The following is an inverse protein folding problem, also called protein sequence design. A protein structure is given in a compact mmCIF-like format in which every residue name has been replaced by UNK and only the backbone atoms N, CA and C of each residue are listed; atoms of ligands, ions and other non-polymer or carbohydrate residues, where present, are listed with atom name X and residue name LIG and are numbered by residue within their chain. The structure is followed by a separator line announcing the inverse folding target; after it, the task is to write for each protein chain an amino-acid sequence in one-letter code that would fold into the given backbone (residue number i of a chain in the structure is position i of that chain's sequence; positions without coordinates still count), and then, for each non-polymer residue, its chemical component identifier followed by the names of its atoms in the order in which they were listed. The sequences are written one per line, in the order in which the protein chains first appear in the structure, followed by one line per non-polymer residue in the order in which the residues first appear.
data_IF_046033647661
#
_entry.id   IF_046033647661
#
_cell.length_a   1.000
_cell.length_b   1.000
_cell.length_c   1.000
_cell.angle_alpha   90.00
_cell.angle_beta   90.00
_cell.angle_gamma   90.00
#
_symmetry.space_group_name_H-M   'P 1'
#
loop_
_entity.id
_entity.type
_entity.pdbx_description
1 polymer ?
#
# COMPACT_ATOMS: atom_id res chain seq x y z
N UNK A 1 3.94 -25.55 -15.76
CA UNK A 1 4.14 -24.39 -14.89
C UNK A 1 3.21 -24.34 -14.09
N UNK A 2 3.25 -24.45 -12.67
CA UNK A 2 2.57 -23.48 -11.77
C UNK A 2 2.92 -21.99 -11.78
N UNK A 3 1.73 -21.02 -12.33
CA UNK A 3 1.54 -19.68 -12.24
C UNK A 3 1.69 -19.24 -10.71
N UNK A 4 3.08 -18.34 -11.05
CA UNK A 4 3.23 -17.50 -10.05
C UNK A 4 1.90 -16.53 -9.43
N UNK A 5 1.88 -16.50 -8.60
CA UNK A 5 0.73 -15.96 -8.37
C UNK A 5 1.38 -14.87 -6.89
N UNK A 6 0.79 -13.26 -6.56
CA UNK A 6 0.27 -12.19 -6.12
C UNK A 6 0.06 -12.62 -5.18
N UNK A 7 0.54 -12.28 -3.82
CA UNK A 7 -0.63 -12.53 -2.53
C UNK A 7 -0.95 -11.29 -2.20
N UNK A 8 -2.26 -10.96 -2.13
CA UNK A 8 -2.69 -9.96 -1.08
C UNK A 8 -2.54 -9.25 -0.11
N UNK A 9 -2.45 -8.33 0.48
CA UNK A 9 -2.20 -7.61 1.82
C UNK A 9 -3.19 -6.51 1.91
N UNK A 10 -3.63 -6.26 2.87
CA UNK A 10 -4.84 -4.97 3.17
C UNK A 10 -3.66 -3.95 3.71
N UNK A 11 -3.92 -3.01 3.49
CA UNK A 11 -2.77 -1.71 4.34
C UNK A 11 -4.16 -0.92 3.77
N UNK A 12 -4.17 0.34 5.48
CA UNK A 12 -4.96 1.32 5.83
C UNK A 12 -4.54 2.46 5.31
N UNK A 13 -5.06 3.26 4.22
CA UNK A 13 -4.98 4.90 3.68
C UNK A 13 -5.89 5.60 4.18
N UNK A 14 -5.80 6.87 4.32
CA UNK A 14 -6.25 7.93 4.16
C UNK A 14 -6.95 8.27 3.36
N UNK A 15 -8.57 8.84 2.56
CA UNK A 15 -8.49 9.75 1.84
C UNK A 15 -7.94 9.69 0.56
N UNK A 16 -6.89 10.92 0.64
CA UNK A 16 -5.96 11.20 0.01
C UNK A 16 -5.56 10.31 -0.76
N UNK A 17 -4.54 9.50 0.22
CA UNK A 17 -3.73 8.94 -0.27
C UNK A 17 -4.40 7.62 -0.79
N UNK A 18 -5.95 7.12 -0.73
CA UNK A 18 -6.55 6.21 -1.43
C UNK A 18 -6.87 6.59 -2.88
N UNK A 19 -7.18 8.11 -3.24
CA UNK A 19 -7.51 8.94 -4.19
C UNK A 19 -6.32 8.87 -5.05
N UNK A 20 -4.63 8.54 -4.61
CA UNK A 20 -3.59 9.05 -5.35
C UNK A 20 -3.29 7.47 -5.75
N UNK A 21 -3.43 6.69 -4.79
CA UNK A 21 -3.42 5.11 -5.11
C UNK A 21 -4.28 5.02 -6.40
N UNK A 22 -5.20 5.12 -6.30
CA UNK A 22 -6.63 4.83 -7.36
C UNK A 22 -6.12 5.42 -8.72
N UNK A 23 -5.95 6.72 -8.74
CA UNK A 23 -5.23 7.51 -10.00
C UNK A 23 -4.19 6.84 -10.57
N UNK A 24 -3.07 6.31 -9.66
CA UNK A 24 -1.92 5.95 -9.90
C UNK A 24 -1.95 4.38 -10.88
N UNK A 25 -3.06 3.57 -10.44
CA UNK A 25 -3.24 2.27 -10.63
C UNK A 25 -4.58 2.32 -12.27
N UNK A 26 -5.37 3.39 -12.07
CA UNK A 26 -5.66 3.88 -13.31
C UNK A 26 -4.65 4.22 -14.56
N UNK A 27 -3.88 5.25 -14.28
CA UNK A 27 -3.24 5.37 -15.19
C UNK A 27 -2.36 4.13 -15.67
N UNK A 28 -1.61 3.47 -14.82
CA UNK A 28 -0.69 2.80 -15.00
C UNK A 28 -1.13 1.03 -15.98
N UNK A 29 -2.62 0.97 -15.03
CA UNK A 29 -3.27 -0.18 -15.73
C UNK A 29 -4.53 -0.18 -16.17
N UNK A 30 -5.40 0.86 -15.73
CA UNK A 30 -6.96 0.92 -16.78
C UNK A 30 -7.92 0.86 -15.32
N UNK A 31 -7.27 0.52 -13.84
CA UNK A 31 -7.99 0.02 -12.90
C UNK A 31 -9.49 1.57 -12.83
N UNK A 32 -10.54 1.21 -12.84
CA UNK A 32 -11.65 2.07 -12.88
C UNK A 32 -12.29 2.27 -11.69
N UNK A 33 -12.49 0.93 -10.19
CA UNK A 33 -12.52 1.13 -9.18
C UNK A 33 -11.87 0.30 -8.39
N UNK A 34 -10.55 1.22 -7.56
CA UNK A 34 -10.13 0.17 -6.64
C UNK A 34 -10.75 -0.47 -5.55
N UNK A 35 -11.87 -0.06 -5.35
CA UNK A 35 -12.42 -0.51 -3.87
C UNK A 35 -12.87 -2.07 -3.85
N UNK A 36 -13.22 -1.90 -5.05
CA UNK A 36 -13.51 -3.38 -5.49
C UNK A 36 -12.99 -4.16 -6.57
N UNK A 37 -11.96 -3.83 -6.66
CA UNK A 37 -10.70 -4.21 -7.77
C UNK A 37 -10.39 -5.85 -7.30
N UNK A 38 -10.02 -5.80 -5.80
CA UNK A 38 -9.68 -7.30 -5.64
C UNK A 38 -10.60 -7.55 -4.36
N UNK A 39 -10.90 -8.74 -4.57
CA UNK A 39 -11.92 -9.60 -3.75
C UNK A 39 -11.20 -9.84 -2.33
N UNK A 40 -11.59 -9.44 -1.36
CA UNK A 40 -10.76 -9.70 0.32
C UNK A 40 -11.50 -10.91 0.55
N UNK A 41 -12.05 -11.86 0.24
CA UNK A 41 -12.50 -12.81 0.21
C UNK A 41 -10.95 -13.99 -0.46
N UNK A 42 -10.72 -13.19 -1.51
CA UNK A 42 -9.23 -13.99 -2.02
C UNK A 42 -7.79 -13.61 -1.78
N UNK A 43 -6.92 -14.84 -1.51
CA UNK A 43 -5.53 -14.89 -0.32
C UNK A 43 -4.62 -14.33 -1.92
N UNK A 44 -4.84 -14.54 -2.75
CA UNK A 44 -4.13 -14.31 -4.45
C UNK A 44 -4.52 -14.20 -5.56
N UNK A 45 -3.54 -13.04 -6.34
CA UNK A 45 -3.94 -12.97 -7.63
C UNK A 45 -3.05 -13.81 -8.45
N UNK A 46 -3.15 -14.47 -9.80
CA UNK A 46 -2.55 -14.53 -11.14
C UNK A 46 -1.65 -13.92 -11.07
N UNK A 47 -0.39 -13.56 -11.61
CA UNK A 47 0.54 -12.67 -12.24
C UNK A 47 -0.08 -12.86 -13.67
N UNK A 48 0.28 -11.56 -14.04
CA UNK A 48 -0.57 -11.18 -15.61
C UNK A 48 -1.97 -10.38 -15.35
N UNK A 49 -2.17 -9.89 -14.50
CA UNK A 49 -3.56 -9.61 -14.43
C UNK A 49 -2.79 -7.69 -13.72
N UNK A 50 -3.56 -6.99 -14.70
CA UNK A 50 -2.72 -5.81 -14.64
C UNK A 50 -2.83 -4.98 -13.66
N UNK A 51 -3.82 -4.92 -12.87
CA UNK A 51 -3.81 -4.06 -11.81
C UNK A 51 -2.53 -4.62 -10.30
N UNK A 52 -2.72 -6.16 -10.47
CA UNK A 52 -1.86 -6.57 -9.82
C UNK A 52 -0.14 -6.98 -10.05
N UNK A 53 -0.18 -6.57 -10.92
CA UNK A 53 1.33 -6.61 -11.90
C UNK A 53 1.80 -4.80 -11.32
N UNK A 54 0.62 -3.86 -11.56
CA UNK A 54 0.82 -2.60 -11.40
C UNK A 54 1.30 -2.51 -9.57
N UNK A 55 0.31 -2.85 -8.99
CA UNK A 55 0.98 -2.76 -7.27
C UNK A 55 1.59 -3.61 -7.03
N UNK A 56 2.12 -4.49 -8.29
CA UNK A 56 3.42 -5.53 -7.49
C UNK A 56 4.41 -4.24 -7.59
N UNK A 57 4.76 -3.87 -8.58
CA UNK A 57 5.41 -2.85 -8.82
C UNK A 57 5.73 -1.47 -7.62
N UNK A 58 4.84 -0.91 -7.47
CA UNK A 58 4.61 0.06 -6.71
C UNK A 58 4.93 -0.61 -5.20
N UNK A 59 4.94 -1.71 -4.66
CA UNK A 59 5.20 -2.76 -3.78
C UNK A 59 6.61 -2.31 -3.94
N UNK A 60 7.21 -3.11 -4.52
CA UNK A 60 8.47 -3.36 -4.39
C UNK A 60 9.31 -2.20 -4.59
N UNK A 61 8.97 -0.90 -5.46
CA UNK A 61 9.48 0.45 -5.27
C UNK A 61 9.63 1.02 -3.73
N UNK A 62 8.40 0.98 -3.12
CA UNK A 62 7.89 1.19 -1.55
C UNK A 62 9.22 0.55 -0.95
N UNK A 63 9.26 -0.90 -0.81
CA UNK A 63 10.26 -1.94 -0.09
C UNK A 63 11.43 -1.43 -0.66
N UNK A 64 11.72 -1.12 -1.79
CA UNK A 64 13.40 -0.45 -2.45
C UNK A 64 13.56 0.51 -1.96
N UNK A 65 12.77 1.94 -1.56
CA UNK A 65 12.96 3.28 -0.97
C UNK A 65 12.86 3.52 0.47
N UNK A 66 12.60 2.39 0.71
CA UNK A 66 11.58 2.60 2.21
C UNK A 66 12.52 3.43 3.73
N UNK A 67 13.67 3.53 3.45
CA UNK A 67 14.62 4.19 3.99
C UNK A 67 14.37 6.00 3.63
N UNK A 68 14.54 5.77 2.53
CA UNK A 68 13.91 7.28 2.18
C UNK A 68 12.81 8.27 2.42
N UNK A 69 11.75 6.90 1.89
CA UNK A 69 10.56 7.24 2.27
C UNK A 69 9.68 7.34 3.54
N UNK A 70 10.35 6.61 4.70
CA UNK A 70 10.36 6.75 6.00
C UNK A 70 11.02 7.96 6.69
N UNK A 71 12.12 8.85 5.94
CA UNK A 71 12.60 9.95 6.28
C UNK A 71 11.54 11.21 6.33
N UNK A 72 10.77 11.02 5.11
CA UNK A 72 10.26 11.58 4.19
C UNK A 72 8.39 11.69 4.66
N UNK A 73 8.12 11.01 5.44
CA UNK A 73 6.81 10.18 6.10
C UNK A 73 6.15 11.47 6.91
N UNK A 74 5.37 12.13 6.90
CA UNK A 74 4.70 12.91 7.08
C UNK A 74 3.83 12.52 8.58
N UNK A 75 4.93 11.46 9.52
CA UNK A 75 4.05 10.89 10.71
C UNK A 75 3.80 11.64 11.70
N UNK A 76 3.72 13.06 11.77
CA UNK A 76 3.49 13.97 12.72
C UNK A 76 2.25 14.60 12.48
N UNK A 77 1.41 14.93 10.83
CA UNK A 77 0.40 15.11 10.29
C UNK A 77 -0.31 13.75 10.40
N UNK A 78 -0.09 12.78 10.20
CA UNK A 78 -0.83 11.69 10.11
C UNK A 78 -1.70 11.38 11.51
N UNK A 79 -1.26 11.43 12.22
CA UNK A 79 -1.59 11.82 13.74
C UNK A 79 -2.69 12.51 14.06
N UNK A 80 -3.01 13.51 13.45
CA UNK A 80 -4.02 14.44 12.99
C UNK A 80 -5.72 13.95 11.98
N UNK A 81 -5.04 12.54 11.53
CA UNK A 81 -6.47 11.67 10.89
C UNK A 81 -7.18 11.73 11.56
N UNK A 82 -8.38 11.22 11.58
CA UNK A 82 -9.40 11.16 11.80
C UNK A 82 -9.28 9.66 11.83
N UNK A 83 -9.38 8.67 13.14
CA UNK A 83 -9.04 7.38 13.13
C UNK A 83 -10.13 6.66 12.65
N UNK A 84 -11.90 7.38 12.07
CA UNK A 84 -12.54 6.38 11.61
C UNK A 84 -12.85 6.68 9.57
N UNK A 85 -11.57 7.43 9.48
CA UNK A 85 -11.37 7.93 7.92
C UNK A 85 -10.69 7.08 7.28
N UNK A 86 -9.89 5.81 7.86
CA UNK A 86 -9.12 5.34 6.96
C UNK A 86 -9.68 4.18 6.32
N UNK A 87 -9.18 3.93 5.12
CA UNK A 87 -10.07 3.13 3.84
C UNK A 87 -9.23 2.13 3.75
N UNK A 88 -9.64 0.47 3.39
CA UNK A 88 -8.79 -0.42 4.27
C UNK A 88 -9.14 -0.83 2.42
N UNK A 89 -7.69 -0.76 1.70
CA UNK A 89 -7.23 -1.37 0.34
C UNK A 89 -6.69 -2.42 0.69
N UNK A 90 -6.57 -3.34 -0.87
CA UNK A 90 -5.62 -4.09 -0.81
C UNK A 90 -4.83 -3.76 -1.80
N UNK A 91 -3.50 -4.17 -2.00
CA UNK A 91 -2.29 -4.21 -2.79
C UNK A 91 -1.62 -6.10 -3.20
N UNK A 92 -1.21 -6.33 -4.17
CA UNK A 92 -1.03 -7.56 -4.64
C UNK A 92 0.46 -7.14 -5.04
N UNK A 93 1.07 -8.34 -4.19
CA UNK A 93 3.01 -8.08 -4.65
C UNK A 93 3.40 -9.50 -4.39
N UNK A 94 4.26 -9.99 -4.99
CA UNK A 94 5.23 -11.15 -4.49
C UNK A 94 5.13 -11.70 -3.23
N UNK A 95 4.89 -13.02 -2.38
CA UNK A 95 4.96 -13.27 -1.31
C UNK A 95 6.30 -13.05 -0.62
N UNK A 96 7.26 -13.12 -1.15
CA UNK A 96 8.55 -12.53 -0.10
C UNK A 96 8.45 -11.15 -0.12
N UNK A 97 7.68 -10.23 -1.09
CA UNK A 97 7.47 -8.30 -0.96
C UNK A 97 6.81 -8.05 -0.22
N UNK A 98 5.62 -8.81 0.29
CA UNK A 98 4.43 -8.92 1.02
C UNK A 98 5.10 -9.00 2.53
N UNK A 99 6.50 -10.29 2.51
CA UNK A 99 6.85 -10.28 3.47
C UNK A 99 7.41 -9.21 4.36
N UNK A 100 8.64 -9.04 3.40
CA UNK A 100 9.52 -7.75 3.42
C UNK A 100 8.73 -6.03 4.28
N UNK A 101 7.56 -5.99 3.32
CA UNK A 101 6.98 -4.75 3.41
C UNK A 101 6.31 -4.63 4.97
N UNK A 102 5.61 -6.11 4.97
CA UNK A 102 4.75 -6.22 6.39
C UNK A 102 6.46 -6.23 7.67
N UNK A 103 7.39 -6.40 7.39
CA UNK A 103 8.75 -6.24 8.40
C UNK A 103 8.83 -5.14 9.06
N UNK A 104 8.95 -3.92 7.64
CA UNK A 104 9.10 -3.06 7.33
C UNK A 104 8.31 -2.16 8.31
N UNK A 105 7.32 -2.18 7.85
CA UNK A 105 5.63 -1.39 8.52
C UNK A 105 5.42 -1.94 9.85
N UNK A 106 5.81 -3.21 10.19
CA UNK A 106 5.81 -3.44 11.64
C UNK A 106 7.01 -2.37 12.28
N UNK A 107 8.36 -2.86 12.22
CA UNK A 107 9.41 -2.22 12.61
C UNK A 107 9.27 -0.50 12.89
N UNK A 108 8.13 0.17 11.53
CA UNK A 108 8.16 1.87 11.70
C UNK A 108 6.92 2.21 12.62
N UNK A 109 5.85 0.85 12.71
CA UNK A 109 5.03 1.21 13.88
C UNK A 109 5.77 1.57 15.08
N UNK A 110 6.72 0.11 15.20
CA UNK A 110 7.39 0.47 16.53
C UNK A 110 8.22 1.64 16.99
N UNK A 111 8.57 1.81 15.93
CA UNK A 111 9.85 2.94 16.10
C UNK A 111 9.10 4.22 16.62
N UNK A 112 8.11 4.69 15.50
CA UNK A 112 6.94 6.03 15.85
C UNK A 112 6.00 5.62 16.98
N UNK A 113 5.57 4.17 18.22
CA UNK A 113 4.48 4.80 18.51
C UNK A 113 3.63 4.39 18.45
N UNK A 114 3.28 4.22 16.85
CA UNK A 114 2.41 4.25 16.47
C UNK A 114 1.25 2.75 15.75
N UNK A 115 -0.08 2.78 15.32
CA UNK A 115 -0.90 1.99 14.92
C UNK A 115 -0.17 2.05 13.24
N UNK A 116 -0.77 0.81 12.91
CA UNK A 116 -0.21 0.65 11.01
C UNK A 116 -1.01 0.88 10.20
N UNK A 117 -2.31 1.53 10.75
CA UNK A 117 -3.29 2.67 9.62
C UNK A 117 -2.07 3.93 9.28
N UNK A 118 -1.77 4.68 10.74
CA UNK A 118 -0.91 5.82 10.39
C UNK A 118 0.39 5.48 9.48
N UNK A 119 0.80 3.99 10.05
CA UNK A 119 2.35 4.00 9.09
C UNK A 119 2.09 3.86 7.62
N UNK A 120 1.47 3.15 7.31
CA UNK A 120 0.28 2.52 6.30
C UNK A 120 0.39 3.89 5.15
N UNK A 121 -0.30 4.71 6.15
CA UNK A 121 -0.79 6.40 5.17
C UNK A 121 0.30 7.32 5.42
N UNK A 122 1.39 7.16 6.35
CA UNK A 122 2.74 8.08 6.30
C UNK A 122 3.67 7.98 4.73
N UNK A 123 3.93 6.36 4.88
CA UNK A 123 4.72 6.14 3.88
C UNK A 123 4.33 6.24 2.15
N UNK A 124 3.09 5.62 1.86
CA UNK A 124 2.20 6.22 0.76
C UNK A 124 1.90 7.21 0.44
N UNK A 125 1.55 7.99 1.54
CA UNK A 125 1.64 9.84 1.05
C UNK A 125 2.97 10.29 1.38
N UNK A 126 3.99 9.65 1.20
CA UNK A 126 5.64 10.32 0.82
C UNK A 126 5.54 9.70 -0.08
N UNK A 127 5.27 8.63 -0.68
CA UNK A 127 5.58 7.69 -1.94
C UNK A 127 5.09 8.82 -3.05
N UNK A 128 3.31 9.06 -2.74
CA UNK A 128 2.89 9.51 -3.79
C UNK A 128 3.31 11.31 -3.99
N UNK A 129 3.89 11.61 -2.68
CA UNK A 129 4.20 13.22 -2.65
C UNK A 129 2.30 13.71 -2.35
N UNK A 130 2.14 13.16 -1.94
CA UNK A 130 0.34 13.80 -1.31
C UNK A 130 0.04 14.26 0.43
N UNK A 131 -0.65 14.89 0.84
CA UNK A 131 -1.00 14.95 2.21
C UNK A 131 -1.29 13.78 2.85
N UNK A 132 -1.56 13.58 3.82
CA UNK A 132 -2.01 12.57 4.90
C UNK A 132 -3.45 12.99 5.00
#
# INVERSE_FOLDING_TARGET
MTASRYKLFGVYVSQPVFDALAAHLHEEAGVVDLESYFDPATDSVPQGDPGADATADLVMEVVGGFTSLYDDAPFETVSDVDPNSFVLTHLAAPPKTVANARERFEAAATIQETDHREVHTAILAAYFDVGP
#
